data_IF_022070254525
#
_entry.id   IF_022070254525
#
_cell.length_a   1.000
_cell.length_b   1.000
_cell.length_c   1.000
_cell.angle_alpha   90.00
_cell.angle_beta   90.00
_cell.angle_gamma   90.00
#
_symmetry.space_group_name_H-M   'P 1'
#
loop_
_entity.id
_entity.type
_entity.pdbx_description
1 polymer ?
#
# COMPACT_ATOMS: atom_id res chain seq x y z
N UNK A 1 -3.40 -27.18 -12.05
CA UNK A 1 -2.85 -26.13 -11.36
C UNK A 1 -1.29 -25.99 -11.72
N UNK A 2 -1.00 -24.51 -12.56
CA UNK A 2 -0.18 -24.27 -13.01
C UNK A 2 0.95 -23.44 -11.75
N UNK A 3 0.24 -22.94 -10.91
CA UNK A 3 0.68 -22.44 -10.02
C UNK A 3 -0.39 -21.84 -8.57
N UNK A 4 0.84 -22.03 -7.22
CA UNK A 4 -0.30 -21.31 -5.90
C UNK A 4 0.35 -20.43 -5.63
N UNK A 5 -0.04 -19.34 -5.47
CA UNK A 5 0.63 -18.20 -5.53
C UNK A 5 -0.25 -17.35 -3.42
N UNK A 6 0.58 -17.16 -2.71
CA UNK A 6 0.59 -16.70 -0.71
C UNK A 6 0.83 -15.46 -1.19
N UNK A 7 -0.03 -15.09 -0.50
CA UNK A 7 -0.22 -13.42 -0.20
C UNK A 7 -1.05 -13.15 0.92
N UNK A 8 -0.94 -11.59 0.78
CA UNK A 8 -0.91 -10.99 2.38
C UNK A 8 -1.23 -9.42 2.74
N UNK A 9 -2.27 -8.29 3.01
CA UNK A 9 -1.57 -7.47 2.88
C UNK A 9 -1.14 -7.02 4.70
N UNK A 10 -0.05 -7.35 5.13
CA UNK A 10 0.33 -7.49 5.87
C UNK A 10 0.03 -5.93 6.90
N UNK A 11 -1.79 -5.94 7.53
CA UNK A 11 -2.19 -4.86 7.75
C UNK A 11 -2.72 -5.24 9.63
N UNK A 12 -2.49 -4.56 10.40
CA UNK A 12 -2.79 -4.35 11.53
C UNK A 12 -4.63 -4.41 11.75
N UNK A 13 -4.67 -3.39 10.85
CA UNK A 13 -6.25 -2.90 10.67
C UNK A 13 -6.83 -3.07 10.05
N UNK A 14 -7.85 -3.79 9.95
CA UNK A 14 -8.88 -4.40 9.10
C UNK A 14 -8.63 -4.96 8.38
N UNK A 15 -9.70 -5.25 7.06
CA UNK A 15 -9.09 -6.70 6.05
C UNK A 15 -9.05 -5.99 4.51
N UNK A 16 -8.26 -6.30 3.92
CA UNK A 16 -7.73 -6.19 2.25
C UNK A 16 -6.97 -6.98 1.86
N UNK A 17 -6.84 -6.81 0.57
CA UNK A 17 -6.19 -7.42 -0.72
C UNK A 17 -5.09 -7.53 -1.45
N UNK A 18 -3.93 -7.52 -1.78
CA UNK A 18 -2.73 -7.30 -2.51
C UNK A 18 -3.15 -7.30 -4.12
N UNK A 19 -3.27 -6.17 -5.02
CA UNK A 19 -3.32 -6.66 -5.81
C UNK A 19 -2.24 -7.39 -6.71
N UNK A 20 -0.96 -7.42 -6.48
CA UNK A 20 0.03 -7.64 -6.99
C UNK A 20 -0.13 -9.24 -7.48
N UNK A 21 -0.51 -10.11 -6.61
CA UNK A 21 -0.46 -11.74 -6.76
C UNK A 21 -1.89 -12.25 -7.63
N UNK A 22 -3.34 -11.53 -7.27
CA UNK A 22 -3.83 -11.39 -7.80
C UNK A 22 -3.74 -10.83 -9.89
N UNK A 23 -3.18 -9.58 -9.84
CA UNK A 23 -2.90 -9.56 -11.27
C UNK A 23 -1.99 -10.50 -12.10
N UNK A 24 -1.25 -10.73 -11.26
CA UNK A 24 -0.03 -12.08 -11.72
C UNK A 24 -1.26 -13.38 -12.24
N UNK A 25 -1.74 -13.76 -11.03
CA UNK A 25 -3.15 -14.99 -11.29
C UNK A 25 -3.54 -14.95 -12.78
N UNK A 26 -4.46 -13.27 -12.85
CA UNK A 26 -5.21 -12.86 -14.04
C UNK A 26 -4.24 -13.11 -15.48
N UNK A 27 -2.95 -12.88 -15.59
CA UNK A 27 -2.54 -13.09 -16.71
C UNK A 27 -2.08 -14.13 -17.08
N UNK A 28 -2.20 -15.36 -16.06
CA UNK A 28 -1.98 -16.23 -16.33
C UNK A 28 -3.39 -17.41 -16.54
N UNK A 29 -4.88 -16.92 -16.01
CA UNK A 29 -5.90 -16.78 -16.52
C UNK A 29 -6.10 -16.73 -17.52
N UNK A 30 -6.05 -15.49 -18.05
CA UNK A 30 -6.34 -15.36 -19.26
C UNK A 30 -5.68 -16.17 -20.57
N UNK A 31 -4.29 -16.93 -20.21
CA UNK A 31 -4.08 -17.55 -21.05
C UNK A 31 -4.33 -18.75 -21.10
N UNK A 32 -5.55 -19.46 -20.21
CA UNK A 32 -5.89 -20.18 -19.86
C UNK A 32 -5.34 -21.23 -18.83
N UNK A 33 -4.02 -20.88 -18.16
CA UNK A 33 -3.51 -21.38 -17.01
C UNK A 33 -4.11 -21.23 -15.80
N UNK A 34 -4.20 -22.35 -15.02
CA UNK A 34 -5.19 -22.18 -13.53
C UNK A 34 -3.91 -21.96 -13.14
N UNK A 35 -4.06 -20.74 -11.80
CA UNK A 35 -3.56 -20.36 -10.71
C UNK A 35 -4.57 -20.39 -9.72
N UNK A 36 -3.74 -21.11 -7.92
CA UNK A 36 -4.67 -20.48 -7.16
C UNK A 36 -4.31 -19.65 -6.19
N UNK A 37 -4.94 -18.32 -5.91
CA UNK A 37 -4.00 -17.17 -5.00
C UNK A 37 -5.30 -17.52 -3.76
N UNK A 38 -3.71 -18.05 -2.55
CA UNK A 38 -4.20 -18.17 -1.20
C UNK A 38 -3.66 -17.05 -0.43
N UNK A 39 -4.69 -16.15 0.08
CA UNK A 39 -4.49 -15.03 0.60
C UNK A 39 -4.93 -15.29 2.30
N UNK A 40 -4.06 -14.03 3.21
CA UNK A 40 -4.16 -14.22 4.42
C UNK A 40 -2.98 -14.90 4.82
N UNK A 41 -1.98 -15.22 4.53
CA UNK A 41 -1.55 -16.31 4.35
C UNK A 41 -0.88 -16.59 5.96
N UNK A 42 -0.81 -14.95 6.05
CA UNK A 42 -0.21 -15.21 7.69
C UNK A 42 -0.76 -15.21 9.15
N UNK A 43 -2.31 -15.89 8.41
CA UNK A 43 -3.24 -16.22 9.27
C UNK A 43 -2.95 -17.97 9.33
N UNK A 44 -2.63 -18.57 8.27
CA UNK A 44 -2.49 -19.85 8.64
C UNK A 44 -1.21 -20.42 8.90
N UNK A 45 -1.43 -21.58 9.96
CA UNK A 45 -0.03 -22.58 10.39
C UNK A 45 0.77 -23.23 9.12
N UNK A 46 1.98 -23.65 9.78
CA UNK A 46 2.86 -24.14 8.61
C UNK A 46 2.05 -25.76 8.42
N UNK A 47 1.88 -26.25 9.24
CA UNK A 47 0.59 -27.80 8.25
C UNK A 47 -0.27 -27.06 7.63
N UNK A 48 -0.93 -26.40 7.69
CA UNK A 48 -2.15 -25.57 7.05
C UNK A 48 -1.81 -25.35 5.53
N UNK A 49 -0.70 -24.75 5.02
CA UNK A 49 -0.30 -24.28 4.46
C UNK A 49 0.13 -25.07 3.66
N UNK A 50 1.36 -26.55 4.02
CA UNK A 50 1.91 -27.57 3.17
C UNK A 50 0.28 -28.49 3.14
N UNK A 51 -0.68 -28.61 3.55
CA UNK A 51 -1.95 -29.52 3.14
C UNK A 51 -2.69 -28.39 1.78
N UNK A 52 -2.56 -26.85 2.01
CA UNK A 52 -2.93 -26.30 0.82
C UNK A 52 -2.39 -26.77 -0.66
N UNK A 53 -0.86 -26.64 -0.34
CA UNK A 53 0.04 -27.07 -1.28
C UNK A 53 0.08 -28.41 -1.70
N UNK A 54 -0.18 -29.12 -0.42
CA UNK A 54 -0.35 -30.97 -1.72
C UNK A 54 -1.93 -31.42 -2.11
N UNK A 55 -3.13 -30.25 -1.53
CA UNK A 55 -4.55 -30.27 -2.02
C UNK A 55 -4.02 -29.75 -3.60
N UNK A 56 -3.85 -28.29 -3.82
CA UNK A 56 -3.91 -27.51 -4.72
C UNK A 56 -2.90 -28.12 -6.19
N UNK A 57 -1.84 -28.81 -5.59
CA UNK A 57 -1.02 -29.00 -6.44
C UNK A 57 -1.26 -30.25 -7.36
N UNK A 58 -0.83 -30.41 -8.50
CA UNK A 58 -1.39 -31.50 -9.88
C UNK A 58 -0.11 -31.81 -10.81
N UNK A 59 -0.04 -32.51 -11.55
CA UNK A 59 0.77 -32.95 -12.50
C UNK A 59 1.36 -31.59 -12.99
N UNK A 60 0.48 -30.54 -13.40
CA UNK A 60 1.27 -29.58 -13.97
C UNK A 60 1.54 -28.28 -13.33
N UNK A 61 2.09 -28.35 -11.97
CA UNK A 61 1.83 -27.39 -10.94
C UNK A 61 3.71 -27.30 -11.08
N UNK A 62 4.21 -25.89 -11.64
CA UNK A 62 5.35 -25.92 -11.31
C UNK A 62 6.37 -24.88 -10.55
N UNK A 63 5.61 -24.46 -10.26
CA UNK A 63 5.71 -23.16 -8.99
C UNK A 63 5.45 -22.78 -7.92
N UNK A 64 5.73 -22.71 -6.94
CA UNK A 64 5.10 -21.93 -5.17
C UNK A 64 5.57 -20.38 -5.54
N UNK A 65 4.20 -19.49 -5.51
CA UNK A 65 4.86 -17.40 -5.34
C UNK A 65 4.64 -17.15 -4.39
N UNK A 66 5.28 -15.95 -3.43
CA UNK A 66 4.97 -15.62 -2.23
C UNK A 66 4.98 -14.11 -3.10
N UNK A 67 4.19 -13.31 -2.54
CA UNK A 67 4.23 -12.02 -2.56
C UNK A 67 4.87 -11.17 -1.26
N UNK A 68 6.00 -10.32 -2.03
CA UNK A 68 6.85 -9.79 -0.89
C UNK A 68 6.71 -8.33 -0.84
N UNK A 69 5.49 -7.73 -1.17
CA UNK A 69 5.06 -6.56 -1.45
C UNK A 69 4.78 -6.01 0.12
N UNK A 70 4.23 -6.73 0.79
CA UNK A 70 4.32 -6.65 2.51
C UNK A 70 4.39 -7.40 3.25
N UNK A 71 4.56 -8.48 2.62
CA UNK A 71 5.15 -9.71 3.67
C UNK A 71 6.53 -9.97 3.02
N UNK A 72 7.63 -10.23 3.92
CA UNK A 72 8.74 -10.70 3.22
C UNK A 72 9.09 -12.35 3.95
N UNK A 73 9.20 -12.96 3.25
CA UNK A 73 9.42 -14.32 4.30
C UNK A 73 10.51 -14.23 4.64
N UNK A 74 10.48 -14.86 6.05
CA UNK A 74 11.69 -14.21 7.17
C UNK A 74 12.77 -14.54 7.23
N UNK A 75 13.44 -15.20 6.48
CA UNK A 75 14.61 -15.32 5.92
C UNK A 75 15.85 -14.10 6.21
N UNK A 76 14.95 -13.05 6.13
CA UNK A 76 15.44 -11.74 5.87
C UNK A 76 15.90 -11.44 7.02
N UNK A 77 17.17 -11.82 7.75
CA UNK A 77 17.71 -10.49 9.14
C UNK A 77 18.24 -9.22 8.48
N UNK A 78 17.96 -8.83 7.28
CA UNK A 78 18.28 -7.39 7.34
C UNK A 78 17.21 -6.88 7.18
N UNK A 79 15.84 -7.64 7.17
CA UNK A 79 14.26 -7.34 7.52
C UNK A 79 13.76 -7.28 8.85
N UNK A 80 14.35 -8.17 9.77
CA UNK A 80 14.66 -8.57 11.00
C UNK A 80 15.30 -7.22 11.78
N UNK A 81 16.39 -6.73 11.39
CA UNK A 81 16.70 -5.22 11.50
C UNK A 81 16.22 -4.37 11.67
N UNK A 82 15.09 -4.43 10.54
CA UNK A 82 14.67 -2.97 10.03
C UNK A 82 12.92 -3.05 10.69
N UNK A 83 12.89 -4.38 10.98
CA UNK A 83 10.96 -4.41 12.08
C UNK A 83 11.60 -4.43 13.11
N UNK A 84 13.00 -4.25 13.96
CA UNK A 84 13.23 -3.98 15.32
C UNK A 84 12.87 -2.38 15.14
N UNK A 85 13.00 -1.05 14.09
CA UNK A 85 12.74 0.08 13.97
C UNK A 85 11.25 0.18 14.24
N UNK A 86 10.54 -0.56 13.90
CA UNK A 86 8.70 -0.53 13.63
C UNK A 86 8.05 -0.95 15.19
N UNK A 87 7.20 0.17 15.43
CA UNK A 87 6.41 0.03 16.67
C UNK A 87 6.24 -1.31 17.06
N UNK A 88 6.17 -1.37 18.43
CA UNK A 88 5.73 -2.78 19.25
C UNK A 88 4.26 -3.17 19.12
N UNK A 89 3.75 -2.41 17.89
CA UNK A 89 2.11 -2.38 17.56
C UNK A 89 2.39 -3.33 16.17
N UNK A 90 2.68 -2.74 15.43
CA UNK A 90 3.67 -3.55 14.09
C UNK A 90 4.52 -5.07 14.75
N UNK A 91 4.94 -5.12 16.03
CA UNK A 91 5.95 -6.22 16.34
C UNK A 91 4.35 -7.28 16.75
N UNK A 92 3.92 -7.04 16.81
CA UNK A 92 2.38 -7.89 18.01
C UNK A 92 1.55 -8.18 16.63
N UNK A 93 1.32 -8.14 15.57
CA UNK A 93 0.80 -8.59 14.85
C UNK A 93 1.15 -9.18 13.26
N UNK A 94 2.81 -9.13 13.36
CA UNK A 94 3.41 -10.01 12.24
C UNK A 94 3.51 -11.19 12.75
N UNK A 95 2.60 -11.79 12.54
CA UNK A 95 2.23 -13.12 12.41
C UNK A 95 2.39 -14.00 11.67
N UNK A 96 3.45 -14.06 10.66
CA UNK A 96 4.23 -15.01 9.81
C UNK A 96 4.79 -16.11 10.24
N UNK A 97 5.59 -16.35 9.59
CA UNK A 97 5.91 -17.89 10.20
C UNK A 97 7.13 -17.48 10.49
N UNK A 98 7.61 -18.48 11.14
CA UNK A 98 9.32 -18.29 11.92
C UNK A 98 10.12 -18.55 11.11
N UNK A 99 11.12 -18.16 11.04
CA UNK A 99 12.39 -18.28 10.48
C UNK A 99 12.65 -20.35 10.04
N UNK A 100 12.75 -20.79 11.29
CA UNK A 100 12.57 -22.09 11.28
C UNK A 100 11.52 -22.76 10.48
N UNK A 101 10.30 -22.38 10.90
CA UNK A 101 9.21 -22.64 9.71
C UNK A 101 8.85 -22.28 8.16
N UNK A 102 9.29 -20.99 8.10
CA UNK A 102 9.84 -20.67 6.55
C UNK A 102 10.79 -21.67 5.90
N UNK A 103 12.27 -22.00 6.61
CA UNK A 103 12.68 -22.97 5.70
C UNK A 103 12.15 -24.62 5.86
N UNK A 104 11.28 -24.64 6.81
CA UNK A 104 10.86 -25.85 6.66
C UNK A 104 9.74 -26.23 5.26
N UNK A 105 8.73 -24.82 5.79
CA UNK A 105 7.95 -24.36 4.00
C UNK A 105 8.65 -24.82 2.97
N UNK A 106 9.97 -24.23 2.75
CA UNK A 106 10.74 -24.09 1.67
C UNK A 106 11.53 -25.13 1.12
N UNK A 107 12.15 -26.00 2.46
CA UNK A 107 12.18 -27.35 1.79
C UNK A 107 11.39 -28.26 1.64
N UNK A 108 10.20 -28.11 2.25
CA UNK A 108 9.04 -29.42 1.82
C UNK A 108 8.58 -28.90 0.42
N UNK A 109 9.18 -27.30 -0.35
CA UNK A 109 8.47 -26.96 -1.50
C UNK A 109 9.16 -27.88 -2.26
N UNK A 110 10.49 -27.14 -2.21
CA UNK A 110 11.66 -28.14 -3.01
C UNK A 110 11.45 -29.66 -3.18
N UNK A 111 10.93 -30.61 -2.29
CA UNK A 111 11.20 -32.09 -1.61
C UNK A 111 10.13 -32.66 -2.68
N UNK A 112 8.94 -31.59 -3.13
CA UNK A 112 7.94 -31.55 -4.24
C UNK A 112 7.93 -31.62 -5.53
N UNK A 113 9.84 -31.03 -5.82
CA UNK A 113 9.96 -30.95 -7.31
C UNK A 113 9.96 -29.45 -7.65
N UNK A 114 9.06 -28.82 -6.40
CA UNK A 114 8.38 -27.13 -7.23
C UNK A 114 9.47 -26.09 -7.38
N UNK A 115 9.27 -24.68 -8.25
CA UNK A 115 10.40 -23.93 -8.06
C UNK A 115 9.51 -23.01 -6.82
N UNK A 116 10.59 -22.09 -6.23
CA UNK A 116 9.92 -20.96 -5.33
C UNK A 116 10.10 -20.14 -5.68
N UNK A 117 9.48 -19.19 -5.99
CA UNK A 117 9.24 -17.88 -6.81
C UNK A 117 8.90 -16.60 -5.54
N UNK A 118 9.70 -15.74 -5.48
CA UNK A 118 9.16 -14.88 -4.56
C UNK A 118 9.26 -13.56 -5.46
N UNK A 119 8.34 -12.43 -5.63
CA UNK A 119 7.83 -11.14 -6.01
C UNK A 119 7.60 -9.98 -5.25
N UNK A 120 7.51 -8.51 -5.83
CA UNK A 120 6.97 -7.73 -5.33
C UNK A 120 8.40 -6.92 -4.63
N UNK A 121 9.49 -7.49 -5.00
CA UNK A 121 10.78 -6.68 -4.18
C UNK A 121 11.56 -5.77 -4.69
N UNK A 122 11.85 -4.71 -4.08
CA UNK A 122 12.58 -3.53 -5.02
C UNK A 122 14.07 -3.55 -4.24
N UNK A 123 14.41 -4.33 -3.61
CA UNK A 123 16.27 -4.60 -2.89
C UNK A 123 16.27 -6.52 -3.91
N UNK A 124 17.83 -6.31 -4.44
CA UNK A 124 18.09 -7.76 -4.90
C UNK A 124 18.42 -8.24 -3.59
N UNK A 125 17.95 -9.66 -3.63
CA UNK A 125 18.72 -10.61 -2.36
C UNK A 125 18.48 -11.96 -3.25
N UNK A 126 19.80 -12.73 -3.18
CA UNK A 126 19.93 -13.61 -3.56
C UNK A 126 20.30 -15.25 -2.30
N UNK A 127 19.09 -15.90 -2.85
CA UNK A 127 18.48 -17.15 -1.68
C UNK A 127 18.96 -18.36 -2.81
N UNK A 128 19.83 -19.61 -2.10
CA UNK A 128 20.12 -20.55 -2.54
C UNK A 128 18.30 -21.40 -2.55
N UNK A 129 18.04 -21.41 -4.22
CA UNK A 129 16.90 -22.68 -4.52
C UNK A 129 15.85 -21.27 -4.67
N UNK A 130 15.96 -20.26 -4.62
CA UNK A 130 14.62 -19.05 -4.61
C UNK A 130 14.92 -18.35 -5.68
N UNK A 131 14.37 -18.12 -6.60
CA UNK A 131 13.80 -17.13 -7.77
C UNK A 131 13.28 -15.77 -7.48
N UNK A 132 13.89 -15.27 -7.28
CA UNK A 132 13.58 -13.50 -6.93
C UNK A 132 12.98 -12.64 -8.07
N UNK A 133 11.78 -11.99 -8.08
CA UNK A 133 11.51 -11.51 -9.51
C UNK A 133 11.23 -10.04 -9.09
N UNK A 134 12.33 -8.85 -9.88
CA UNK A 134 12.15 -7.57 -9.23
C UNK A 134 11.20 -6.81 -10.31
N UNK A 135 10.99 -5.72 -9.75
CA UNK A 135 9.60 -4.71 -10.78
C UNK A 135 8.33 -5.48 -11.04
N UNK A 136 7.70 -5.16 -11.84
CA UNK A 136 6.63 -6.02 -12.34
C UNK A 136 6.93 -7.42 -12.65
N UNK A 137 6.11 -8.40 -11.74
CA UNK A 137 6.13 -9.75 -11.98
C UNK A 137 5.74 -10.12 -12.87
N UNK A 138 4.34 -9.54 -13.77
CA UNK A 138 4.14 -10.21 -14.79
C UNK A 138 4.81 -10.13 -15.74
N UNK A 139 5.65 -9.16 -16.13
CA UNK A 139 6.93 -8.76 -17.04
C UNK A 139 7.99 -9.90 -17.15
N UNK A 140 7.98 -10.68 -16.60
CA UNK A 140 9.13 -11.89 -15.71
C UNK A 140 8.25 -13.00 -16.67
N UNK A 141 6.82 -13.17 -16.46
CA UNK A 141 6.55 -14.10 -17.29
C UNK A 141 5.66 -13.81 -18.40
N UNK A 142 5.43 -12.95 -19.09
CA UNK A 142 5.18 -12.61 -20.37
C UNK A 142 5.24 -11.41 -20.87
N UNK A 143 6.08 -11.58 -22.02
CA UNK A 143 6.67 -10.46 -22.39
C UNK A 143 5.96 -9.48 -23.76
N UNK A 144 4.32 -9.89 -23.50
CA UNK A 144 3.24 -9.18 -23.82
C UNK A 144 2.68 -8.88 -23.09
N UNK A 145 3.19 -8.99 -22.38
CA UNK A 145 2.30 -8.26 -20.85
C UNK A 145 2.23 -6.54 -21.11
N UNK A 146 0.80 -6.11 -20.87
CA UNK A 146 0.47 -4.40 -21.23
C UNK A 146 -0.58 -3.93 -19.66
N UNK A 147 0.44 -3.11 -19.37
CA UNK A 147 -0.84 -2.66 -18.22
C UNK A 147 -1.84 -2.04 -18.62
N UNK A 148 -1.50 -1.37 -19.67
CA UNK A 148 -2.80 -0.12 -20.00
C UNK A 148 -4.32 -0.89 -20.45
N UNK A 149 -3.91 -1.83 -20.34
CA UNK A 149 -5.02 -3.36 -20.95
C UNK A 149 -5.16 -4.08 -20.07
N UNK A 150 -4.56 -4.35 -18.75
CA UNK A 150 -4.61 -5.46 -17.56
C UNK A 150 -5.57 -5.42 -16.73
N UNK A 151 -6.24 -6.17 -16.48
CA UNK A 151 -7.34 -6.03 -15.53
C UNK A 151 -7.23 -7.23 -14.73
N UNK A 152 -7.62 -7.08 -13.35
CA UNK A 152 -7.68 -7.93 -12.16
C UNK A 152 -8.98 -8.90 -12.56
N UNK A 153 -9.02 -9.61 -12.35
CA UNK A 153 -10.13 -11.16 -12.56
C UNK A 153 -10.13 -11.97 -11.70
N UNK A 154 -10.60 -11.59 -10.77
CA UNK A 154 -11.25 -12.46 -9.39
C UNK A 154 -12.12 -13.82 -9.87
N UNK A 155 -11.36 -14.79 -9.23
CA UNK A 155 -11.99 -16.31 -9.66
C UNK A 155 -12.93 -16.34 -8.47
N UNK A 156 -13.90 -17.20 -8.79
CA UNK A 156 -14.87 -17.86 -7.74
C UNK A 156 -13.57 -18.33 -6.61
N UNK A 157 -12.49 -18.85 -6.75
CA UNK A 157 -11.48 -19.64 -6.22
C UNK A 157 -10.94 -18.57 -5.14
N UNK A 158 -10.91 -17.31 -5.42
CA UNK A 158 -10.20 -16.62 -4.61
C UNK A 158 -10.90 -16.18 -3.64
N UNK A 159 -12.29 -16.45 -3.47
CA UNK A 159 -13.38 -16.62 -1.90
C UNK A 159 -13.47 -14.82 -1.73
N UNK A 160 -13.75 -13.77 -2.65
CA UNK A 160 -14.07 -12.69 -2.67
C UNK A 160 -15.37 -12.17 -1.51
N UNK A 161 -15.16 -11.59 -0.82
CA UNK A 161 -16.84 -11.60 0.21
C UNK A 161 -17.48 -10.70 -0.52
N UNK A 162 -18.71 -10.93 -0.59
CA UNK A 162 -19.66 -9.71 -1.01
C UNK A 162 -19.90 -8.43 -0.41
N UNK A 163 -19.61 -7.26 -1.39
CA UNK A 163 -20.26 -5.80 -1.04
C UNK A 163 -17.76 -6.02 -0.74
N UNK A 164 -17.19 -6.83 -0.68
CA UNK A 164 -15.82 -6.40 -0.41
C UNK A 164 -15.35 -5.44 -1.11
N UNK A 165 -14.74 -3.88 -0.58
CA UNK A 165 -13.80 -3.44 -1.54
C UNK A 165 -12.80 -3.63 -1.40
N UNK A 166 -11.77 -3.77 -3.18
CA UNK A 166 -11.22 -4.41 -3.77
C UNK A 166 -9.89 -3.49 -3.92
N UNK A 167 -8.69 -3.64 -4.21
CA UNK A 167 -7.60 -2.92 -5.14
C UNK A 167 -8.14 -2.67 -6.05
N UNK A 168 -7.40 -1.36 -6.78
CA UNK A 168 -7.12 -1.41 -8.74
C UNK A 168 -6.27 -0.56 -8.46
N UNK A 169 -5.90 -0.93 -9.75
CA UNK A 169 -4.69 -0.49 -10.30
C UNK A 169 -5.32 0.88 -11.73
N UNK A 170 -4.88 2.41 -11.04
CA UNK A 170 -5.87 3.11 -12.54
C UNK A 170 -4.40 3.36 -13.07
N UNK A 171 -3.18 3.62 -12.54
CA UNK A 171 -1.72 3.87 -13.25
C UNK A 171 -0.78 3.38 -12.35
N UNK A 172 0.44 3.39 -12.89
CA UNK A 172 1.26 3.07 -12.04
C UNK A 172 2.83 3.81 -12.24
N UNK A 173 3.15 4.10 -11.74
CA UNK A 173 4.65 5.53 -11.41
C UNK A 173 4.13 6.73 -11.05
N UNK A 174 4.90 7.47 -11.32
CA UNK A 174 4.62 9.24 -10.96
C UNK A 174 5.35 9.85 -11.67
N UNK A 175 4.49 11.14 -11.87
CA UNK A 175 5.34 12.49 -13.57
C UNK A 175 6.11 13.01 -12.71
N UNK A 176 6.16 12.92 -10.70
CA UNK A 176 7.30 13.90 -10.38
C UNK A 176 8.25 12.72 -9.85
N UNK A 177 9.84 13.61 -9.71
CA UNK A 177 10.78 13.14 -9.11
C UNK A 177 11.24 13.55 -8.30
N UNK A 178 10.57 13.01 -6.72
CA UNK A 178 10.61 13.89 -5.34
C UNK A 178 12.26 13.10 -4.95
N UNK A 179 12.73 13.27 -4.63
CA UNK A 179 14.50 12.78 -4.02
C UNK A 179 14.74 11.79 -3.52
N UNK A 180 13.40 11.61 -2.08
CA UNK A 180 13.09 10.35 -1.65
C UNK A 180 12.65 9.46 -2.43
N UNK A 181 12.04 8.89 -2.99
CA UNK A 181 11.05 8.02 -3.89
C UNK A 181 12.24 7.49 -4.39
N UNK A 182 11.73 6.27 -4.09
CA UNK A 182 11.71 4.67 -4.46
C UNK A 182 11.29 4.01 -5.53
N UNK A 183 10.10 4.39 -5.72
CA UNK A 183 9.10 3.91 -6.66
C UNK A 183 9.52 3.88 -8.07
N UNK A 184 9.43 2.77 -8.16
CA UNK A 184 9.99 2.61 -10.25
C UNK A 184 9.27 3.00 -10.98
N UNK A 185 9.40 3.83 -12.17
CA UNK A 185 8.86 4.93 -13.12
C UNK A 185 8.36 6.03 -12.76
N UNK A 186 9.40 6.83 -11.51
CA UNK A 186 9.15 7.88 -11.47
C UNK A 186 9.70 8.75 -12.44
N UNK A 187 9.09 10.25 -13.06
CA UNK A 187 9.12 10.98 -13.86
C UNK A 187 8.60 10.29 -15.27
N UNK A 188 8.06 9.24 -15.01
CA UNK A 188 6.95 8.79 -16.39
C UNK A 188 6.39 10.16 -16.96
N UNK A 189 5.98 10.07 -18.26
CA UNK A 189 4.94 10.64 -19.29
C UNK A 189 3.38 10.50 -18.03
N UNK A 190 2.43 11.43 -18.55
CA UNK A 190 1.17 11.65 -17.74
C UNK A 190 0.46 10.11 -18.05
N UNK A 191 0.30 10.08 -18.90
CA UNK A 191 -0.37 8.91 -19.82
C UNK A 191 0.28 7.79 -19.49
N UNK A 192 1.36 7.67 -19.52
CA UNK A 192 2.02 6.59 -19.57
C UNK A 192 1.80 5.37 -18.34
N UNK A 193 1.58 4.09 -18.86
CA UNK A 193 0.82 3.13 -17.92
C UNK A 193 0.00 3.61 -17.18
N UNK A 194 -0.97 4.02 -17.99
CA UNK A 194 -2.60 4.76 -17.05
C UNK A 194 -3.61 3.70 -18.19
N UNK A 195 -4.21 3.53 -17.38
CA UNK A 195 -5.46 2.40 -18.03
C UNK A 195 -6.93 3.28 -18.27
N UNK A 196 -7.17 3.03 -19.76
CA UNK A 196 -8.22 3.72 -20.37
C UNK A 196 -9.23 3.88 -19.29
N UNK A 197 -10.55 5.02 -19.48
CA UNK A 197 -11.89 5.01 -18.97
C UNK A 197 -12.89 3.91 -19.03
N UNK A 198 -12.59 3.33 -20.24
CA UNK A 198 -13.11 2.07 -20.91
C UNK A 198 -12.81 0.92 -20.11
N UNK A 199 -11.37 0.42 -20.46
CA UNK A 199 -10.90 -0.67 -19.29
C UNK A 199 -10.78 -0.76 -18.45
N UNK A 200 -10.74 0.33 -16.98
CA UNK A 200 -11.44 0.48 -15.85
C UNK A 200 -12.93 0.49 -15.38
N UNK A 201 -13.85 0.55 -16.16
CA UNK A 201 -15.41 0.50 -16.17
C UNK A 201 -15.48 -1.17 -16.70
N UNK A 202 -15.06 -1.93 -17.04
CA UNK A 202 -15.08 -3.19 -17.81
C UNK A 202 -14.76 -3.88 -16.59
N UNK A 203 -13.11 -3.37 -15.72
CA UNK A 203 -13.15 -4.39 -14.68
C UNK A 203 -14.09 -3.86 -13.61
N UNK A 204 -14.37 -2.46 -13.21
CA UNK A 204 -15.44 -2.24 -12.28
C UNK A 204 -16.88 -3.12 -12.36
N UNK A 205 -17.27 -2.89 -13.41
CA UNK A 205 -18.66 -3.74 -13.77
C UNK A 205 -18.96 -4.90 -13.44
N UNK A 206 -17.63 -5.90 -13.70
CA UNK A 206 -17.20 -7.19 -13.70
C UNK A 206 -17.61 -7.51 -12.24
N UNK A 207 -16.23 -6.51 -11.35
CA UNK A 207 -16.16 -6.78 -10.09
C UNK A 207 -18.14 -6.84 -9.02
N UNK A 208 -18.92 -5.82 -9.55
CA UNK A 208 -20.01 -5.66 -9.15
C UNK A 208 -20.77 -6.65 -9.56
N UNK A 209 -21.01 -7.43 -10.82
CA UNK A 209 -21.81 -7.91 -11.24
C UNK A 209 -21.53 -9.23 -10.70
N UNK A 210 -19.93 -9.48 -10.27
CA UNK A 210 -20.18 -10.77 -9.87
C UNK A 210 -19.59 -10.95 -8.15
N UNK A 211 -19.46 -10.09 -7.51
CA UNK A 211 -19.24 -9.63 -6.23
C UNK A 211 -19.92 -8.67 -5.20
N UNK A 212 -20.64 -7.69 -5.97
CA UNK A 212 -21.61 -6.34 -5.12
C UNK A 212 -20.45 -5.18 -4.98
N UNK A 213 -19.24 -5.49 -5.58
CA UNK A 213 -18.27 -4.46 -5.04
C UNK A 213 -18.64 -3.04 -5.69
N UNK A 214 -18.68 -2.00 -5.09
CA UNK A 214 -18.58 -0.69 -5.24
C UNK A 214 -17.82 0.32 -4.67
N UNK A 215 -17.01 -0.54 -3.88
CA UNK A 215 -15.91 0.48 -3.10
C UNK A 215 -14.43 -0.11 -3.48
N UNK A 216 -13.21 0.88 -3.41
CA UNK A 216 -12.01 0.56 -4.37
C UNK A 216 -10.88 1.18 -3.68
N UNK A 217 -9.79 0.53 -3.03
CA UNK A 217 -8.57 1.08 -2.83
C UNK A 217 -7.37 1.68 -4.20
N UNK A 218 -7.87 2.59 -4.93
CA UNK A 218 -7.11 2.94 -5.94
C UNK A 218 -5.10 2.62 -5.21
N UNK A 219 -4.47 1.89 -6.25
CA UNK A 219 -3.17 1.85 -5.60
C UNK A 219 -2.18 2.67 -6.44
N UNK A 220 -2.86 3.62 -6.79
CA UNK A 220 -1.88 4.66 -7.90
C UNK A 220 -0.64 5.44 -6.89
N UNK A 221 0.34 5.49 -7.54
CA UNK A 221 1.54 6.52 -6.59
C UNK A 221 1.41 8.17 -6.63
N UNK A 222 0.21 8.27 -7.67
CA UNK A 222 -0.50 10.07 -7.25
C UNK A 222 -1.57 9.47 -8.38
N UNK A 223 -2.80 9.87 -7.68
CA UNK A 223 -3.96 9.66 -8.47
C UNK A 223 -4.37 11.19 -9.22
N UNK A 224 -4.17 12.38 -8.68
CA UNK A 224 -4.62 13.53 -9.14
C UNK A 224 -3.43 14.08 -9.98
N UNK A 225 -2.55 13.20 -10.49
CA UNK A 225 -1.42 13.86 -11.45
C UNK A 225 -1.69 14.59 -12.47
N UNK A 226 -2.87 14.71 -12.60
CA UNK A 226 -3.69 16.32 -13.93
C UNK A 226 -5.52 16.33 -13.72
N UNK A 227 -6.08 17.45 -14.02
CA UNK A 227 -7.70 17.56 -14.02
C UNK A 227 -8.19 16.87 -14.88
N UNK A 228 -7.40 16.81 -16.17
CA UNK A 228 -7.85 16.49 -16.98
C UNK A 228 -8.39 14.40 -16.84
N UNK A 229 -7.18 13.85 -16.45
CA UNK A 229 -7.53 12.67 -16.04
C UNK A 229 -8.43 12.34 -14.98
N UNK A 230 -8.48 13.19 -14.22
CA UNK A 230 -9.38 12.62 -13.11
C UNK A 230 -10.78 13.30 -13.45
N UNK A 231 -11.40 14.21 -14.29
CA UNK A 231 -12.18 14.70 -14.76
C UNK A 231 -13.28 13.55 -15.86
N UNK A 232 -12.16 13.10 -17.03
CA UNK A 232 -12.32 11.86 -17.85
C UNK A 232 -12.80 10.60 -17.07
N UNK A 233 -12.14 10.00 -15.67
CA UNK A 233 -12.37 9.38 -14.71
C UNK A 233 -13.71 9.72 -14.09
N UNK A 234 -13.90 10.87 -13.77
CA UNK A 234 -15.19 11.34 -13.28
C UNK A 234 -16.39 10.78 -14.07
N UNK A 235 -16.35 11.31 -15.13
CA UNK A 235 -17.57 11.03 -16.50
C UNK A 235 -17.67 9.61 -16.59
N UNK A 236 -16.66 8.71 -16.66
CA UNK A 236 -17.00 7.22 -16.60
C UNK A 236 -17.75 6.72 -15.33
N UNK A 237 -17.06 7.34 -13.85
CA UNK A 237 -17.48 6.91 -12.97
C UNK A 237 -19.14 7.16 -12.77
N UNK A 238 -19.74 8.26 -13.61
CA UNK A 238 -20.92 8.68 -13.60
C UNK A 238 -22.07 7.43 -14.09
N UNK A 239 -20.91 6.73 -14.67
CA UNK A 239 -21.91 6.07 -16.04
C UNK A 239 -22.07 4.32 -15.24
N UNK A 240 -21.54 3.85 -14.49
CA UNK A 240 -21.29 2.84 -13.26
C UNK A 240 -22.79 2.67 -12.76
N UNK A 241 -23.74 1.77 -12.53
CA UNK A 241 -24.98 1.29 -11.87
C UNK A 241 -24.86 1.54 -10.58
N UNK A 242 -23.67 2.20 -9.62
CA UNK A 242 -23.28 2.08 -8.57
C UNK A 242 -23.19 3.20 -8.01
N UNK A 243 -22.95 3.67 -6.94
CA UNK A 243 -22.13 4.94 -6.31
C UNK A 243 -20.93 4.25 -6.23
N UNK A 244 -19.92 4.98 -6.42
CA UNK A 244 -18.57 4.60 -6.11
C UNK A 244 -17.90 4.94 -4.49
N UNK A 245 -17.55 4.28 -3.97
CA UNK A 245 -16.57 4.82 -3.05
C UNK A 245 -15.53 4.68 -3.31
N UNK A 246 -14.24 5.64 -2.75
CA UNK A 246 -12.42 5.24 -3.25
C UNK A 246 -11.82 5.64 -2.13
N UNK A 247 -10.97 5.15 -2.11
CA UNK A 247 -9.70 6.17 -1.27
C UNK A 247 -8.69 5.98 -1.94
N UNK A 248 -7.67 7.14 -2.01
CA UNK A 248 -6.42 7.45 -3.10
C UNK A 248 -5.18 8.02 -2.48
N UNK A 249 -4.01 7.53 -3.02
CA UNK A 249 -2.78 8.63 -2.83
C UNK A 249 -2.63 9.73 -3.88
N UNK A 250 -2.64 11.01 -3.34
CA UNK A 250 -2.82 11.96 -3.93
C UNK A 250 -1.91 13.48 -2.93
N UNK A 251 -1.71 14.49 -3.99
CA UNK A 251 -0.48 15.64 -3.64
C UNK A 251 -1.97 16.84 -3.35
N UNK A 252 -1.43 17.07 -2.63
CA UNK A 252 -2.09 18.89 -1.79
C UNK A 252 -1.94 19.22 -2.58
N UNK A 253 -0.73 19.81 -3.30
CA UNK A 253 -0.18 20.92 -4.00
C UNK A 253 -0.69 20.78 -5.62
N UNK A 254 -1.12 20.17 -5.71
CA UNK A 254 -1.72 19.84 -7.11
C UNK A 254 -3.52 20.58 -6.88
N UNK A 255 -4.24 19.62 -5.63
CA UNK A 255 -5.50 20.30 -5.41
C UNK A 255 -5.55 22.25 -4.81
N UNK A 256 -4.60 22.16 -4.68
CA UNK A 256 -4.39 24.00 -3.66
C UNK A 256 -3.92 24.57 -5.22
N UNK A 257 -3.36 24.00 -6.25
CA UNK A 257 -2.83 24.86 -6.94
C UNK A 257 -4.09 24.92 -8.74
N UNK A 258 -5.40 24.01 -8.06
CA UNK A 258 -6.22 23.65 -8.78
C UNK A 258 -6.96 23.38 -8.07
N UNK A 259 -8.03 24.32 -7.41
CA UNK A 259 -9.20 23.97 -6.68
C UNK A 259 -10.30 23.40 -7.16
N UNK A 260 -10.95 23.11 -8.33
CA UNK A 260 -11.26 22.93 -9.10
C UNK A 260 -11.60 20.97 -8.94
N UNK A 261 -10.25 20.40 -8.78
CA UNK A 261 -10.04 19.21 -8.47
C UNK A 261 -10.15 18.91 -7.41
N UNK A 262 -10.69 19.38 -6.16
CA UNK A 262 -11.11 19.05 -5.29
C UNK A 262 -12.68 18.24 -5.33
N UNK A 263 -13.73 19.56 -6.07
CA UNK A 263 -15.26 18.79 -6.18
C UNK A 263 -14.76 17.79 -7.22
N UNK A 264 -14.24 17.78 -8.40
CA UNK A 264 -14.01 16.72 -9.08
C UNK A 264 -13.99 15.37 -8.36
N UNK A 265 -12.87 15.28 -7.53
CA UNK A 265 -12.82 13.89 -6.34
C UNK A 265 -13.74 14.07 -5.75
N UNK A 266 -14.05 15.01 -5.36
CA UNK A 266 -15.55 14.40 -3.96
C UNK A 266 -16.97 14.16 -4.89
N UNK A 267 -17.08 14.52 -5.94
CA UNK A 267 -18.04 14.17 -6.77
C UNK A 267 -17.57 12.36 -7.28
N UNK A 268 -16.46 12.26 -7.45
CA UNK A 268 -15.96 11.02 -8.42
C UNK A 268 -16.43 9.69 -6.98
N UNK A 269 -16.71 10.43 -5.72
CA UNK A 269 -17.35 9.07 -4.15
C UNK A 269 -15.56 8.96 -3.92
N UNK A 270 -14.75 10.43 -3.81
CA UNK A 270 -13.64 9.94 -2.95
C UNK A 270 -13.93 10.03 -1.32
N UNK A 271 -13.47 8.89 -0.43
CA UNK A 271 -14.15 9.09 1.04
C UNK A 271 -12.77 9.35 2.12
N UNK A 272 -11.57 8.91 1.29
CA UNK A 272 -10.53 9.40 2.43
C UNK A 272 -9.14 9.67 1.13
N UNK A 273 -8.40 10.29 1.13
CA UNK A 273 -6.92 10.59 0.98
C UNK A 273 -6.09 10.74 1.50
N UNK A 274 -4.80 10.11 1.36
CA UNK A 274 -3.46 10.17 1.83
C UNK A 274 -2.58 11.29 1.38
N UNK A 275 -2.57 12.21 1.85
CA UNK A 275 -1.09 13.63 0.86
C UNK A 275 0.60 12.84 1.71
N UNK A 276 1.09 12.55 0.60
CA UNK A 276 2.87 12.67 0.90
C UNK A 276 3.04 14.58 1.29
N UNK A 277 2.94 14.62 2.47
CA UNK A 277 3.40 16.19 3.01
C UNK A 277 4.80 16.56 3.18
N UNK A 278 5.37 15.67 3.73
CA UNK A 278 6.28 15.62 3.76
C UNK A 278 7.11 16.14 5.00
N UNK A 279 6.99 17.44 4.90
CA UNK A 279 7.34 18.71 5.77
C UNK A 279 7.08 20.00 5.53
N UNK A 280 6.68 20.32 7.05
CA UNK A 280 6.23 21.93 6.93
C UNK A 280 7.78 22.93 7.07
N UNK A 281 8.76 22.33 7.09
CA UNK A 281 9.98 23.32 6.90
C UNK A 281 10.42 23.55 5.43
N UNK A 282 10.16 24.76 4.81
CA UNK A 282 10.41 25.06 3.55
C UNK A 282 11.45 24.35 2.87
N UNK A 283 12.66 24.57 3.35
CA UNK A 283 14.03 24.24 2.96
C UNK A 283 14.20 23.24 2.35
N UNK A 284 13.56 22.43 3.66
CA UNK A 284 13.09 20.50 3.70
C UNK A 284 12.51 20.24 2.57
N UNK A 285 11.17 20.57 2.39
CA UNK A 285 10.36 20.53 1.32
C UNK A 285 11.13 20.91 0.11
N UNK A 286 11.59 21.46 0.13
CA UNK A 286 12.29 22.30 -1.67
C UNK A 286 13.24 21.46 -1.69
N UNK A 287 14.18 21.17 -0.78
CA UNK A 287 15.41 20.11 -1.11
C UNK A 287 14.91 18.74 -1.75
N UNK A 288 13.35 18.39 -1.44
CA UNK A 288 13.42 17.33 -2.24
C UNK A 288 12.44 16.83 -3.15
N UNK A 289 11.95 18.22 -3.62
CA UNK A 289 10.85 18.42 -4.91
C UNK A 289 9.95 18.31 -4.62
N UNK A 290 9.13 19.15 -3.05
CA UNK A 290 7.60 19.90 -2.59
C UNK A 290 8.28 21.30 -2.80
N UNK A 291 7.77 22.09 -3.89
CA UNK A 291 7.81 23.25 -3.96
C UNK A 291 6.80 24.59 -3.37
N UNK A 292 5.87 24.15 -2.70
CA UNK A 292 5.06 25.09 -2.60
C UNK A 292 5.25 25.16 -1.18
N UNK A 293 4.79 26.69 -1.04
CA UNK A 293 5.21 26.84 0.94
C UNK A 293 4.24 26.02 1.63
N UNK A 294 4.96 25.88 3.08
CA UNK A 294 3.97 25.18 3.97
C UNK A 294 2.67 26.07 4.34
N UNK A 295 2.67 27.16 4.39
CA UNK A 295 1.64 28.38 4.98
C UNK A 295 0.37 27.87 3.95
N UNK A 296 0.91 28.14 2.75
CA UNK A 296 -0.33 27.39 1.49
C UNK A 296 -1.06 26.20 1.68
N UNK A 297 -0.04 25.24 1.98
CA UNK A 297 -0.42 23.72 2.27
C UNK A 297 -1.21 23.99 3.30
N UNK A 298 -0.74 24.39 4.55
CA UNK A 298 -2.07 24.45 5.57
C UNK A 298 -3.03 24.89 5.15
N UNK A 299 -2.92 26.25 4.86
CA UNK A 299 -4.28 27.43 4.56
C UNK A 299 -5.10 26.20 3.54
N UNK A 300 -4.60 25.34 2.16
CA UNK A 300 -4.87 24.32 1.54
C UNK A 300 -5.60 23.13 2.63
N UNK A 301 -4.90 22.27 3.84
CA UNK A 301 -5.42 21.76 4.37
C UNK A 301 -6.48 21.49 4.78
N UNK A 302 -6.57 23.18 5.96
CA UNK A 302 -8.41 23.85 6.35
C UNK A 302 -9.12 23.84 4.90
N UNK A 303 -8.94 24.25 4.37
CA UNK A 303 -10.38 24.74 3.16
C UNK A 303 -11.04 24.01 2.55
N UNK A 304 -9.91 22.58 2.25
CA UNK A 304 -9.93 21.39 1.86
C UNK A 304 -11.10 20.24 2.67
N UNK A 305 -10.63 20.58 3.73
CA UNK A 305 -11.70 19.74 5.31
C UNK A 305 -12.86 20.76 5.32
N UNK A 306 -12.90 22.17 5.90
CA UNK A 306 -13.89 22.61 5.50
C UNK A 306 -15.05 22.34 4.09
N UNK A 307 -14.19 22.45 3.30
CA UNK A 307 -15.62 22.59 1.80
C UNK A 307 -15.79 21.04 1.58
N UNK A 308 -15.18 19.88 2.09
CA UNK A 308 -16.02 18.67 2.21
C UNK A 308 -15.47 17.80 3.41
N UNK A 309 -16.13 17.86 4.30
CA UNK A 309 -15.82 17.53 5.88
C UNK A 309 -16.35 16.24 6.13
N UNK A 310 -16.55 15.61 5.10
CA UNK A 310 -17.10 14.12 5.14
C UNK A 310 -15.50 13.03 3.99
N UNK A 311 -14.67 13.65 3.62
CA UNK A 311 -13.77 13.42 3.67
C UNK A 311 -13.11 13.09 4.83
N UNK A 312 -11.93 11.84 4.63
CA UNK A 312 -10.82 11.92 5.81
C UNK A 312 -9.57 12.08 4.83
N UNK A 313 -9.34 13.21 5.81
CA UNK A 313 -7.61 13.70 5.12
C UNK A 313 -6.76 13.11 6.29
N UNK A 314 -5.83 12.55 5.70
CA UNK A 314 -4.12 11.72 6.40
C UNK A 314 -3.51 12.31 5.21
N UNK A 315 -2.20 12.67 6.34
CA UNK A 315 -1.30 12.86 5.85
C UNK A 315 0.31 12.18 6.52
N UNK A 316 1.18 12.07 5.69
CA UNK A 316 2.23 11.48 6.07
C UNK A 316 3.32 12.53 5.87
N UNK A 317 4.20 12.62 6.71
CA UNK A 317 5.73 13.26 6.76
C UNK A 317 6.93 12.06 7.13
N UNK A 318 7.86 13.34 6.74
CA UNK A 318 9.42 12.05 7.02
C UNK A 318 10.19 12.95 7.76
N UNK A 319 10.18 12.51 8.88
CA UNK A 319 11.29 13.06 9.96
C UNK A 319 13.23 13.24 9.62
N UNK A 320 13.32 13.85 9.63
CA UNK A 320 14.79 14.07 9.33
C UNK A 320 15.35 14.44 8.01
N UNK A 321 14.53 14.95 7.16
CA UNK A 321 14.75 15.87 6.04
C UNK A 321 15.77 16.49 6.14
N UNK A 322 16.86 16.86 4.92
CA UNK A 322 17.66 17.83 4.61
C UNK A 322 17.07 18.96 5.35
N UNK A 323 18.30 20.11 6.03
CA UNK A 323 17.42 21.48 6.87
C UNK A 323 16.63 21.03 7.80
N UNK A 324 15.82 20.37 8.50
CA UNK A 324 15.23 19.81 9.36
C UNK A 324 15.94 20.06 10.55
N UNK A 325 15.35 20.72 11.30
CA UNK A 325 15.92 21.15 12.75
C UNK A 325 14.79 20.79 14.01
N UNK A 326 15.26 20.06 14.77
CA UNK A 326 14.27 19.33 15.78
C UNK A 326 12.92 20.71 16.27
N UNK A 327 13.57 21.50 16.14
CA UNK A 327 12.29 22.81 16.20
C UNK A 327 11.41 22.74 15.10
N UNK A 328 11.70 22.74 14.11
CA UNK A 328 10.97 22.65 13.10
C UNK A 328 10.24 21.58 12.70
N UNK A 329 10.72 20.35 13.84
CA UNK A 329 9.71 19.18 13.47
C UNK A 329 8.89 19.33 14.90
N UNK A 330 9.23 19.75 15.82
CA UNK A 330 8.70 19.79 16.91
C UNK A 330 7.12 21.16 16.26
N UNK A 331 7.27 22.38 15.71
CA UNK A 331 6.50 22.83 15.53
C UNK A 331 5.78 22.58 14.34
N UNK A 332 5.75 21.10 13.60
CA UNK A 332 5.02 20.54 12.53
C UNK A 332 4.04 19.99 13.46
N UNK A 333 4.70 18.98 14.35
CA UNK A 333 3.78 18.01 16.00
C UNK A 333 2.82 19.12 16.22
N UNK A 334 3.05 20.25 16.53
CA UNK A 334 2.78 21.44 17.39
C UNK A 334 1.01 21.85 16.74
N UNK A 335 1.50 21.91 15.44
CA UNK A 335 0.63 22.79 14.05
C UNK A 335 -0.40 21.47 14.31
N UNK A 336 0.05 19.90 13.83
CA UNK A 336 -0.75 19.52 13.73
C UNK A 336 -1.69 18.46 15.10
N UNK A 337 -1.58 18.46 16.14
CA UNK A 337 -2.33 18.56 17.54
C UNK A 337 -3.06 19.58 17.93
N UNK A 338 -2.60 21.00 16.97
CA UNK A 338 -3.61 22.05 17.87
C UNK A 338 -4.96 22.57 16.69
N UNK A 339 -5.00 21.41 15.49
CA UNK A 339 -6.60 20.98 14.69
C UNK A 339 -7.09 20.36 14.72
N UNK A 340 -7.56 20.23 13.51
CA UNK A 340 -8.92 19.19 13.25
C UNK A 340 -8.84 19.10 11.71
N UNK A 341 -7.70 19.66 10.72
CA UNK A 341 -7.89 19.54 9.29
C UNK A 341 -7.45 18.89 9.14
N UNK A 342 -6.67 17.23 9.52
CA UNK A 342 -6.05 16.62 9.33
C UNK A 342 -6.51 15.32 10.72
N UNK A 343 -7.44 14.43 9.54
CA UNK A 343 -7.85 13.33 10.46
C UNK A 343 -6.86 12.60 10.80
N UNK A 344 -5.86 11.93 10.58
CA UNK A 344 -4.63 10.97 10.71
C UNK A 344 -3.86 11.47 10.39
N UNK A 345 -2.42 11.64 10.51
CA UNK A 345 -1.02 11.96 10.22
C UNK A 345 -0.17 10.85 11.03
N UNK A 346 1.00 10.69 9.87
CA UNK A 346 1.88 9.81 10.66
C UNK A 346 3.39 10.17 10.04
N UNK A 347 4.34 9.51 10.80
CA UNK A 347 6.07 10.52 10.50
C UNK A 347 6.31 8.78 10.31
N UNK A 348 7.59 9.37 9.01
CA UNK A 348 8.21 8.16 8.66
C UNK A 348 9.45 8.54 9.47
N UNK A 349 10.79 7.91 10.08
CA UNK A 349 12.10 8.29 9.86
C UNK A 349 12.63 8.77 9.05
N UNK A 350 13.67 9.23 8.03
CA UNK A 350 14.32 9.31 7.20
C UNK A 350 15.05 8.27 6.95
N UNK A 351 15.21 6.99 5.96
CA UNK A 351 15.52 5.91 5.17
C UNK A 351 16.91 6.20 4.46
N UNK A 352 18.03 6.81 5.15
CA UNK A 352 19.09 6.80 3.89
C UNK A 352 19.80 5.46 4.04
N UNK A 353 19.99 5.23 3.16
CA UNK A 353 21.34 3.56 3.30
C UNK A 353 22.37 4.15 2.06
N UNK A 354 23.82 4.00 2.76
CA UNK A 354 24.66 4.28 1.37
C UNK A 354 24.60 3.35 0.32
N UNK A 355 24.28 2.27 0.80
CA UNK A 355 23.89 1.35 -0.63
C UNK A 355 22.67 1.37 -1.48
N UNK A 356 21.66 2.39 -0.77
CA UNK A 356 20.65 2.58 -2.00
C UNK A 356 20.66 3.91 -3.00
N UNK A 357 20.44 3.53 -3.77
CA UNK A 357 20.33 4.53 -4.78
C UNK A 357 18.86 5.83 -4.97
N UNK A 358 18.57 5.74 -3.24
CA UNK A 358 17.61 7.06 -2.97
C UNK A 358 17.87 8.44 -2.90
N UNK A 359 17.75 9.11 -3.95
CA UNK A 359 18.42 10.35 -4.23
C UNK A 359 18.85 11.71 -3.25
N UNK A 360 18.61 11.23 -1.83
CA UNK A 360 19.27 12.40 -0.69
C UNK A 360 20.92 12.02 -1.23
N UNK A 361 21.67 12.54 -2.03
CA UNK A 361 22.82 12.30 -1.30
C UNK A 361 23.05 12.90 0.00
N UNK A 362 23.86 12.02 1.20
CA UNK A 362 23.88 12.38 2.02
C UNK A 362 25.30 13.38 2.19
N UNK A 363 26.08 13.30 1.56
CA UNK A 363 27.45 13.95 1.60
C UNK A 363 26.77 15.32 1.45
N UNK A 364 26.18 15.59 0.61
CA UNK A 364 25.92 16.78 -0.10
C UNK A 364 24.90 17.61 1.50
N UNK A 365 24.46 16.72 1.95
CA UNK A 365 23.61 17.27 3.01
C UNK A 365 24.11 17.06 4.47
N UNK A 366 25.47 16.40 4.64
CA UNK A 366 26.10 16.48 5.81
C UNK A 366 25.75 15.22 6.51
N UNK A 367 24.97 14.20 6.15
CA UNK A 367 24.71 13.46 6.54
C UNK A 367 25.75 12.13 7.35
N UNK A 368 25.83 12.25 8.28
CA UNK A 368 26.96 10.88 8.64
C UNK A 368 26.49 9.75 8.83
N UNK A 369 26.77 7.88 9.30
CA UNK A 369 26.57 7.31 10.08
C UNK A 369 27.47 6.44 11.03
N UNK A 370 26.91 6.25 11.75
CA UNK A 370 26.70 5.16 13.08
C UNK A 370 26.30 3.90 13.13
N UNK A 371 26.53 3.12 14.18
CA UNK A 371 25.60 2.20 14.54
C UNK A 371 24.50 2.33 15.16
N UNK A 372 24.34 3.02 15.39
CA UNK A 372 22.64 4.12 15.81
C UNK A 372 21.95 4.86 14.34
N UNK A 373 22.51 4.79 13.18
CA UNK A 373 21.82 4.88 12.18
C UNK A 373 22.77 6.23 11.46
N UNK A 374 21.77 7.28 10.75
CA UNK A 374 21.93 8.64 10.35
C UNK A 374 22.29 9.64 11.59
N UNK A 375 23.45 10.66 11.66
CA UNK A 375 23.48 12.02 12.30
C UNK A 375 23.77 13.44 11.13
N UNK A 376 23.23 14.07 11.90
CA UNK A 376 24.29 15.44 11.12
C UNK A 376 24.11 16.33 12.16
N UNK A 377 24.34 17.85 11.70
CA UNK A 377 24.43 18.87 12.75
C UNK A 377 23.02 19.25 13.23
N UNK A 378 21.85 19.38 12.77
CA UNK A 378 20.65 19.18 13.29
C UNK A 378 20.31 18.29 14.28
N UNK A 379 20.30 16.75 13.86
CA UNK A 379 19.43 15.96 14.85
C UNK A 379 20.46 14.71 14.45
N UNK A 380 20.01 13.61 15.28
CA UNK A 380 20.09 12.00 15.06
C UNK A 380 18.67 11.08 14.49
N UNK A 381 18.83 10.15 14.25
CA UNK A 381 18.17 9.52 13.56
C UNK A 381 17.10 9.38 14.71
N UNK A 382 17.77 8.62 16.05
CA UNK A 382 17.21 8.31 17.26
C UNK A 382 16.14 9.90 17.83
N UNK A 383 16.91 11.05 17.88
CA UNK A 383 16.37 11.98 17.95
C UNK A 383 15.02 12.41 17.28
N UNK A 384 14.98 12.22 16.00
CA UNK A 384 13.83 12.06 14.93
C UNK A 384 12.69 11.27 15.11
N UNK A 385 13.09 10.31 15.77
CA UNK A 385 12.04 9.12 16.10
C UNK A 385 11.76 9.11 17.28
N UNK A 386 12.05 9.89 18.08
CA UNK A 386 11.43 10.44 19.51
C UNK A 386 10.76 11.59 18.94
N UNK A 387 11.04 12.64 18.29
CA UNK A 387 10.15 13.64 18.35
C UNK A 387 8.52 13.32 16.96
N UNK A 388 9.31 12.53 16.76
CA UNK A 388 8.21 11.28 15.46
C UNK A 388 7.40 11.30 16.06
N UNK A 389 7.51 9.92 17.37
CA UNK A 389 6.59 9.38 17.70
C UNK A 389 5.41 10.05 18.99
N UNK A 390 5.84 11.11 19.26
CA UNK A 390 4.72 11.71 20.03
C UNK A 390 3.84 12.17 19.74
N UNK A 391 3.85 12.35 18.23
CA UNK A 391 2.55 12.74 17.33
C UNK A 391 2.55 12.14 16.38
N UNK A 392 1.63 11.14 17.15
CA UNK A 392 1.01 9.97 16.24
C UNK A 392 -0.76 10.20 16.26
N UNK A 393 -1.53 10.56 15.57
CA UNK A 393 -3.20 11.21 15.82
C UNK A 393 -3.54 9.62 15.12
N UNK A 394 -4.18 9.58 15.38
CA UNK A 394 -5.19 7.79 15.36
C UNK A 394 -4.88 7.35 13.97
N UNK A 395 -4.13 6.30 13.89
CA UNK A 395 -4.30 5.38 12.70
C UNK A 395 -5.61 5.02 12.28
N UNK A 396 -6.57 5.21 12.80
CA UNK A 396 -7.54 4.33 12.44
C UNK A 396 -8.33 4.86 11.22
N UNK A 397 -8.16 6.25 11.57
CA UNK A 397 -8.67 6.95 10.65
C UNK A 397 -7.61 7.35 9.24
N UNK A 398 -6.92 6.43 9.42
CA UNK A 398 -6.25 7.19 8.02
C UNK A 398 -6.55 6.50 6.90
N UNK A 399 -6.02 7.28 5.74
CA UNK A 399 -6.37 6.59 4.21
C UNK A 399 -6.53 4.81 4.00
N UNK A 400 -5.61 4.00 4.23
CA UNK A 400 -5.14 2.66 3.88
C UNK A 400 -6.56 1.82 4.60
N UNK A 401 -6.61 2.62 5.75
CA UNK A 401 -7.53 2.06 6.63
C UNK A 401 -8.86 1.87 6.12
N UNK A 402 -9.63 3.36 5.34
CA UNK A 402 -11.03 3.71 4.82
C UNK A 402 -11.78 2.12 4.57
N UNK A 403 -10.96 1.41 3.55
CA UNK A 403 -11.28 0.56 2.56
C UNK A 403 -11.33 -0.81 3.41
N UNK A 404 -10.76 -0.94 4.29
CA UNK A 404 -10.04 -2.27 4.97
C UNK A 404 -11.31 -2.42 6.21
N UNK A 405 -11.82 -0.83 6.90
CA UNK A 405 -12.60 -1.28 8.19
C UNK A 405 -14.24 -1.39 7.09
N UNK A 406 -14.42 -0.58 6.07
CA UNK A 406 -15.47 -1.01 5.29
C UNK A 406 -15.57 -2.28 4.80
N UNK A 407 -14.79 -3.29 4.40
CA UNK A 407 -14.36 -4.58 4.69
C UNK A 407 -15.16 -4.99 6.19
N UNK A 408 -15.00 -4.95 7.09
CA UNK A 408 -15.44 -5.76 7.94
C UNK A 408 -16.86 -4.78 8.48
N UNK A 409 -17.68 -4.64 7.85
CA UNK A 409 -18.99 -4.10 7.72
C UNK A 409 -19.39 -2.55 8.72
N UNK A 410 -18.15 -1.69 8.43
CA UNK A 410 -18.35 -0.36 9.60
C UNK A 410 -19.03 0.06 8.37
N UNK A 411 -20.12 0.86 8.35
CA UNK A 411 -20.54 2.39 7.44
C UNK A 411 -19.51 3.47 7.42
N UNK A 412 -19.66 3.96 6.31
CA UNK A 412 -18.70 5.28 6.35
C UNK A 412 -19.11 6.19 7.77
N UNK A 413 -19.85 6.60 7.71
CA UNK A 413 -20.14 7.29 9.66
C UNK A 413 -19.33 6.97 10.89
N UNK A 414 -19.62 5.18 10.82
CA UNK A 414 -18.63 4.43 11.85
C UNK A 414 -17.24 4.81 11.69
N UNK A 415 -16.46 4.59 10.47
CA UNK A 415 -15.33 4.67 9.96
C UNK A 415 -14.93 6.10 10.59
N UNK A 416 -15.57 7.52 10.20
CA UNK A 416 -14.88 8.64 10.82
C UNK A 416 -15.02 8.53 12.50
N UNK A 417 -15.63 8.05 12.96
CA UNK A 417 -15.73 8.14 14.39
C UNK A 417 -15.03 6.96 15.46
N UNK A 418 -14.53 6.11 14.86
CA UNK A 418 -13.55 4.88 15.02
C UNK A 418 -12.40 5.88 15.78
N UNK A 419 -12.03 5.06 16.47
CA UNK A 419 -10.70 5.71 17.63
C UNK A 419 -10.15 4.47 18.22
N UNK A 420 -8.88 4.58 18.66
CA UNK A 420 -8.05 3.14 19.12
C UNK A 420 -8.32 2.44 20.38
N UNK A 421 -9.84 2.97 21.00
CA UNK A 421 -10.61 2.26 21.88
C UNK A 421 -11.20 1.16 21.34
N UNK A 422 -11.65 1.10 19.99
CA UNK A 422 -12.06 0.32 19.01
C UNK A 422 -11.63 -0.76 18.28
N UNK A 423 -10.01 -0.82 18.72
CA UNK A 423 -9.16 -1.81 18.41
C UNK A 423 -9.66 -3.21 18.64
N UNK A 424 -9.61 -3.74 19.49
CA UNK A 424 -10.36 -5.02 20.08
C UNK A 424 -11.72 -5.52 18.56
N UNK A 425 -12.56 -4.24 19.00
CA UNK A 425 -13.75 -4.87 18.57
C UNK A 425 -13.13 -4.87 17.05
N UNK A 426 -12.33 -4.03 16.15
CA UNK A 426 -11.81 -3.87 14.94
C UNK A 426 -11.41 -5.40 14.36
N UNK A 427 -10.15 -6.15 15.58
CA UNK A 427 -9.52 -7.34 15.76
C UNK A 427 -10.43 -8.58 15.75
N UNK A 428 -11.66 -8.58 16.75
CA UNK A 428 -12.57 -9.63 16.70
C UNK A 428 -13.28 -10.14 15.36
N UNK A 429 -13.74 -8.34 14.38
CA UNK A 429 -14.05 -8.60 13.11
C UNK A 429 -13.46 -8.93 12.26
N UNK A 430 -12.10 -8.55 12.38
CA UNK A 430 -11.07 -8.96 11.58
C UNK A 430 -11.01 -10.95 11.80
N UNK A 431 -10.57 -11.22 12.57
CA UNK A 431 -10.53 -12.75 12.90
C UNK A 431 -11.63 -13.59 12.53
N UNK A 432 -13.48 -12.94 12.89
CA UNK A 432 -13.94 -13.78 12.24
C UNK A 432 -14.20 -14.05 10.60
N UNK A 433 -13.98 -12.94 10.13
CA UNK A 433 -13.56 -12.52 8.69
C UNK A 433 -12.84 -13.61 7.71
N UNK A 434 -11.43 -13.85 8.55
CA UNK A 434 -10.24 -14.49 8.12
C UNK A 434 -10.53 -15.56 8.28
N UNK A 435 -11.45 -16.37 9.59
CA UNK A 435 -11.71 -17.18 10.21
C UNK A 435 -12.85 -17.66 8.88
N UNK A 436 -13.57 -17.37 8.62
CA UNK A 436 -14.73 -17.63 7.45
C UNK A 436 -14.14 -18.00 6.24
N UNK A 437 -13.18 -16.90 6.08
CA UNK A 437 -12.00 -17.02 5.02
C UNK A 437 -10.70 -18.53 4.68
N UNK A 438 -10.54 -19.04 5.93
CA UNK A 438 -9.67 -19.91 5.83
C UNK A 438 -10.65 -21.22 5.92
N UNK A 439 -11.57 -21.28 6.35
CA UNK A 439 -12.70 -21.94 6.64
C UNK A 439 -13.41 -22.88 4.42
N UNK A 440 -13.28 -21.69 3.96
CA UNK A 440 -13.85 -22.20 2.77
C UNK A 440 -12.61 -23.04 1.83
N UNK A 441 -11.25 -21.91 2.57
CA UNK A 441 -10.16 -22.52 1.56
C UNK A 441 -9.74 -24.07 1.73
N UNK A 442 -10.11 -24.18 3.13
CA UNK A 442 -9.30 -25.72 3.81
C UNK A 442 -10.59 -26.66 3.11
N UNK A 443 -11.66 -26.22 3.32
CA UNK A 443 -12.84 -27.04 2.70
C UNK A 443 -12.77 -27.66 1.30
N UNK A 444 -12.17 -26.61 0.33
CA UNK A 444 -12.30 -26.91 -0.88
C UNK A 444 -10.83 -27.17 -1.59
#
# INVERSE_FOLDING_TARGET
>A
MHAIIFTDVNGSIGLGRAAGAYRIASEFRKRNQKVKVIDFFTSFKLEEIKQLILRHKTKETEWIGFSSTFIAPVEFDAFASRVKIRSALEQATSIGLTYEESKDLFDFIKSLGLQIIVGGMRTKHEFNGVKYLYGPAEDHFFKDSNFNTSQIIWDHGDHIFDHEHLPIEIARGCIFKCSFCSYPLNGKKLWDFCKSPKVLREEMLRNYINHGTEGYMFSDDTYNDSVEKISKLNDMYKTLPFNLEFSSYARADLIISKPESWDILAESGLKSVFFGIESFNHKSAKSIGKGMHPDKVKEGLQWMKEKHPHILISCGFIAGLPYETKESLNSTCDWLESNNYVDSYSFQVLSISPLSKIGIDPVKYGYKFNEQGWYNDNMTAAEAEKIASRSMKNTLNGFTFYNRLRNLNYNPEEVRRLDDSYQEQINNRKYNKIKEYKNAVLSC
#
